data_IF_029110535244
#
_entry.id   IF_029110535244
#
_cell.length_a   1.000
_cell.length_b   1.000
_cell.length_c   1.000
_cell.angle_alpha   90.00
_cell.angle_beta   90.00
_cell.angle_gamma   90.00
#
_symmetry.space_group_name_H-M   'P 1'
#
loop_
_entity.id
_entity.type
_entity.pdbx_description
1 polymer ?
#
# COMPACT_ATOMS: atom_id res chain seq x y z
N UNK A 1 -4.69 -28.91 -7.94
CA UNK A 1 -5.43 -27.89 -7.07
C UNK A 1 -5.86 -27.94 -5.97
N UNK A 2 -5.82 -27.16 -4.76
CA UNK A 2 -6.52 -27.28 -3.72
C UNK A 2 -7.87 -27.42 -3.82
N UNK A 3 -8.15 -28.01 -2.85
CA UNK A 3 -10.29 -28.64 -2.89
C UNK A 3 -10.17 -27.55 -1.52
N UNK A 4 -11.13 -26.53 -2.07
CA UNK A 4 -11.59 -24.93 -1.37
C UNK A 4 -11.98 -25.58 0.10
N UNK A 5 -12.72 -26.85 0.00
CA UNK A 5 -13.05 -27.29 1.43
C UNK A 5 -11.98 -27.92 2.51
N UNK A 6 -10.44 -27.47 1.73
CA UNK A 6 -9.52 -27.69 2.97
C UNK A 6 -8.64 -26.36 3.47
N UNK A 7 -9.78 -25.44 3.13
CA UNK A 7 -8.72 -23.84 3.14
C UNK A 7 -8.92 -23.74 4.89
N UNK A 8 -8.28 -23.51 5.60
CA UNK A 8 -8.71 -23.52 6.96
C UNK A 8 -8.38 -22.20 7.77
N UNK A 9 -7.47 -21.38 6.67
CA UNK A 9 -6.75 -20.07 6.97
C UNK A 9 -7.30 -18.81 6.16
N UNK A 10 -8.29 -18.31 6.68
CA UNK A 10 -8.82 -17.06 6.01
C UNK A 10 -7.77 -16.06 5.85
N UNK A 11 -7.81 -15.77 4.50
CA UNK A 11 -6.38 -14.54 3.83
C UNK A 11 -7.56 -13.14 3.80
N UNK A 12 -6.54 -12.09 4.04
CA UNK A 12 -7.56 -10.92 4.02
C UNK A 12 -5.75 -10.19 3.17
N UNK A 13 -6.60 -9.35 1.76
CA UNK A 13 -5.80 -9.13 0.78
C UNK A 13 -5.98 -7.54 1.56
N UNK A 14 -4.69 -6.62 2.03
CA UNK A 14 -4.38 -5.45 1.77
C UNK A 14 -3.93 -4.57 0.47
N UNK A 15 -4.97 -4.32 -0.04
CA UNK A 15 -4.35 -3.32 -1.51
C UNK A 15 -3.88 -1.85 -1.46
N UNK A 16 -2.85 -1.53 -2.06
CA UNK A 16 -2.40 -0.28 -1.90
C UNK A 16 -1.64 0.19 -2.70
N UNK A 17 -1.34 -0.26 -4.20
CA UNK A 17 -1.05 0.46 -5.70
C UNK A 17 -2.24 -0.59 -6.51
N UNK A 18 -2.08 0.08 -8.06
CA UNK A 18 -2.60 0.18 -9.06
C UNK A 18 -1.60 0.29 -10.23
N UNK A 19 -0.79 -1.04 -10.77
CA UNK A 19 0.09 -1.37 -11.67
C UNK A 19 -0.52 -1.46 -13.09
N UNK A 20 -1.38 -1.79 -13.43
CA UNK A 20 -1.84 -2.02 -14.80
C UNK A 20 -4.06 -2.29 -14.70
N UNK A 21 -4.10 -1.54 -15.70
CA UNK A 21 -5.54 -1.25 -15.61
C UNK A 21 -6.20 -1.49 -17.23
N UNK A 22 -7.45 -1.96 -17.45
CA UNK A 22 -7.96 -1.98 -18.80
C UNK A 22 -6.82 -1.66 -19.96
N UNK A 23 -6.22 -2.58 -19.84
CA UNK A 23 -4.76 -2.67 -21.28
C UNK A 23 -3.63 -1.70 -21.77
N UNK A 24 -4.05 -0.61 -20.21
CA UNK A 24 -3.02 0.24 -19.97
C UNK A 24 -1.83 0.27 -18.90
N UNK A 25 -0.52 -0.01 -18.70
CA UNK A 25 0.21 0.31 -17.59
C UNK A 25 0.32 1.22 -17.18
N UNK A 26 0.53 1.29 -15.99
CA UNK A 26 0.22 2.82 -15.13
C UNK A 26 2.17 2.97 -14.65
N UNK A 27 2.89 2.04 -14.65
CA UNK A 27 3.80 2.07 -14.18
C UNK A 27 4.58 3.50 -14.19
N UNK A 28 4.28 4.06 -15.25
CA UNK A 28 4.89 5.17 -15.08
C UNK A 28 3.97 7.02 -14.83
N UNK A 29 2.93 6.29 -14.28
CA UNK A 29 2.17 7.45 -13.33
C UNK A 29 2.49 7.37 -12.22
N UNK A 30 2.09 8.76 -11.48
CA UNK A 30 2.64 8.95 -9.98
C UNK A 30 1.92 8.20 -9.28
N UNK A 31 2.40 7.81 -8.38
CA UNK A 31 1.50 7.04 -7.26
C UNK A 31 0.31 7.34 -6.45
N UNK A 32 0.05 8.72 -6.32
CA UNK A 32 -1.41 9.49 -6.32
C UNK A 32 -2.84 9.13 -7.34
N UNK A 33 -1.74 9.05 -8.63
CA UNK A 33 -3.09 8.61 -9.77
C UNK A 33 -3.12 7.46 -9.80
N UNK A 34 -2.36 6.41 -9.80
CA UNK A 34 -2.23 5.12 -9.22
C UNK A 34 -2.94 4.60 -8.17
N UNK A 35 -2.85 5.71 -7.20
CA UNK A 35 -3.72 4.80 -5.98
C UNK A 35 -5.66 5.83 -6.15
N UNK A 36 -5.82 6.44 -6.73
CA UNK A 36 -7.03 7.03 -7.23
C UNK A 36 -7.62 5.94 -8.13
N UNK A 37 -7.17 5.83 -8.90
CA UNK A 37 -8.09 4.42 -9.93
C UNK A 37 -7.45 3.32 -8.74
N UNK A 38 -6.87 2.59 -8.18
CA UNK A 38 -7.19 1.43 -7.57
C UNK A 38 -8.37 2.01 -6.65
N UNK A 39 -9.02 2.88 -6.28
CA UNK A 39 -10.03 2.88 -5.07
C UNK A 39 -11.14 3.56 -6.12
N UNK A 40 -11.50 3.50 -7.11
CA UNK A 40 -12.48 3.79 -8.16
C UNK A 40 -12.21 2.39 -8.88
N UNK A 41 -11.67 1.82 -8.89
CA UNK A 41 -11.50 0.59 -9.68
C UNK A 41 -11.71 -0.90 -8.62
N UNK A 42 -11.75 -0.95 -7.48
CA UNK A 42 -12.21 -1.81 -6.51
C UNK A 42 -12.88 -1.86 -5.60
N UNK A 43 -13.96 -2.98 -5.33
CA UNK A 43 -15.32 -3.08 -4.13
C UNK A 43 -14.91 -3.17 -2.80
N UNK A 44 -14.52 -3.54 -1.52
CA UNK A 44 -13.83 -3.80 -0.44
C UNK A 44 -14.67 -4.67 -0.11
N UNK A 45 -14.45 -5.39 0.34
CA UNK A 45 -14.88 -7.38 0.94
C UNK A 45 -14.47 -6.99 2.25
N UNK A 46 -14.52 -6.72 3.60
CA UNK A 46 -14.46 -6.79 4.73
C UNK A 46 -13.90 -7.99 5.06
N UNK A 47 -13.30 -7.97 5.67
CA UNK A 47 -12.26 -9.42 6.26
C UNK A 47 -11.73 -10.14 4.78
N UNK A 48 -11.91 -9.82 3.20
CA UNK A 48 -11.49 -10.87 1.79
C UNK A 48 -10.45 -9.48 1.00
N UNK A 49 -10.95 -8.48 1.23
CA UNK A 49 -10.03 -7.56 0.24
C UNK A 49 -10.62 -6.39 1.22
N UNK A 50 -9.06 -5.32 1.63
CA UNK A 50 -9.56 -4.18 1.80
C UNK A 50 -8.17 -3.03 1.69
N UNK A 51 -8.70 -1.51 1.29
CA UNK A 51 -7.41 -0.89 1.21
C UNK A 51 -6.39 -1.03 2.58
N UNK A 52 -5.21 -0.95 1.95
CA UNK A 52 -3.91 -0.52 3.11
C UNK A 52 -4.69 1.02 3.41
N UNK A 53 -4.63 0.87 5.38
CA UNK A 53 -4.80 2.26 5.72
C UNK A 53 -3.08 3.06 5.43
N UNK A 54 -4.11 4.14 5.22
CA UNK A 54 -2.66 5.80 4.91
C UNK A 54 -3.45 6.91 5.21
N UNK A 55 -2.18 7.52 5.50
CA UNK A 55 -2.21 9.13 5.53
C UNK A 55 -1.53 9.90 4.52
N UNK A 56 -1.82 11.25 3.93
CA UNK A 56 -1.43 12.02 2.83
C UNK A 56 -0.98 13.22 4.10
N UNK A 57 0.11 13.12 4.26
CA UNK A 57 0.89 14.81 4.99
C UNK A 57 2.49 15.16 4.59
N UNK A 58 2.96 16.33 4.62
CA UNK A 58 3.77 16.72 4.21
C UNK A 58 4.49 17.38 6.06
N UNK A 59 3.87 17.17 6.64
CA UNK A 59 4.44 17.52 7.96
C UNK A 59 5.02 16.43 8.92
N UNK A 60 6.06 16.74 9.37
CA UNK A 60 7.20 15.36 9.93
C UNK A 60 6.28 15.57 11.54
N UNK A 61 5.92 16.18 12.25
CA UNK A 61 5.43 15.60 13.54
C UNK A 61 3.49 14.93 13.31
N UNK A 62 3.20 14.54 12.14
CA UNK A 62 2.45 13.96 11.89
C UNK A 62 2.59 12.62 11.26
N UNK A 63 4.13 12.46 10.76
CA UNK A 63 4.30 11.35 10.38
C UNK A 63 5.01 10.66 11.63
N UNK A 64 5.78 11.25 12.49
CA UNK A 64 6.60 10.79 13.41
C UNK A 64 4.87 10.25 14.54
N UNK A 65 3.99 10.66 14.65
CA UNK A 65 3.25 10.52 15.65
C UNK A 65 2.31 8.88 14.87
N UNK A 66 2.20 9.17 13.55
CA UNK A 66 1.79 7.97 12.86
C UNK A 66 2.72 6.65 12.73
N UNK A 67 3.84 7.07 12.83
CA UNK A 67 4.69 5.78 12.95
C UNK A 67 4.79 5.22 14.36
N UNK A 68 4.91 6.63 15.60
CA UNK A 68 4.11 5.59 17.11
C UNK A 68 3.30 4.94 17.11
N UNK A 69 2.03 5.38 16.49
CA UNK A 69 0.85 4.87 16.22
C UNK A 69 0.78 3.19 15.57
N UNK A 70 1.32 3.09 14.62
CA UNK A 70 1.89 1.88 14.11
C UNK A 70 2.57 1.36 15.27
N UNK A 71 3.58 1.55 15.71
CA UNK A 71 4.29 0.60 16.41
C UNK A 71 3.09 -0.04 17.53
N UNK A 72 2.79 1.05 18.05
CA UNK A 72 1.75 0.28 19.21
C UNK A 72 0.10 -0.89 18.67
N UNK A 73 -0.25 -0.22 17.49
CA UNK A 73 -0.54 -1.36 16.38
C UNK A 73 -0.45 -2.77 16.29
N UNK A 74 1.00 -3.27 16.69
CA UNK A 74 1.62 -4.32 16.50
C UNK A 74 2.21 -4.47 14.95
N UNK A 75 1.95 -3.12 14.19
CA UNK A 75 2.77 -2.80 12.66
C UNK A 75 4.17 -3.11 12.64
N UNK A 76 4.47 -3.98 11.59
CA UNK A 76 5.59 -4.92 11.52
C UNK A 76 6.82 -3.79 10.49
N UNK A 77 6.20 -3.04 10.20
CA UNK A 77 6.78 -1.90 9.27
C UNK A 77 5.86 -0.70 8.88
N UNK A 78 6.44 0.73 8.23
CA UNK A 78 5.85 1.21 7.86
C UNK A 78 6.08 2.17 6.13
N UNK A 79 5.61 2.20 5.62
CA UNK A 79 5.73 2.66 4.26
C UNK A 79 5.64 3.65 4.22
N UNK A 80 6.29 5.09 3.58
CA UNK A 80 6.51 6.14 3.30
C UNK A 80 6.40 6.23 1.74
N UNK A 81 5.52 6.96 1.10
CA UNK A 81 5.57 6.67 -0.44
C UNK A 81 5.71 8.65 -1.13
N UNK A 82 6.49 8.73 -1.86
CA UNK A 82 6.31 10.32 -2.77
C UNK A 82 4.64 9.78 -3.77
N UNK A 83 4.09 10.78 -3.50
CA UNK A 83 2.60 10.84 -4.31
C UNK A 83 3.07 11.81 -6.28
N UNK A 84 3.58 12.77 -6.29
CA UNK A 84 3.16 12.93 -7.29
C UNK A 84 4.91 12.90 -7.95
N UNK A 85 6.07 13.71 -7.42
CA UNK A 85 7.38 14.24 -7.79
C UNK A 85 8.15 13.06 -7.40
N UNK A 86 8.57 12.75 -8.61
CA UNK A 86 9.61 11.37 -8.84
C UNK A 86 8.42 10.11 -8.35
N UNK A 87 7.34 9.41 -8.37
CA UNK A 87 6.56 8.87 -7.62
C UNK A 87 5.92 7.66 -8.68
N UNK A 88 6.67 7.39 -9.98
CA UNK A 88 6.55 6.52 -10.70
C UNK A 88 6.62 4.62 -9.85
N UNK A 89 6.29 3.94 -10.48
CA UNK A 89 6.68 2.25 -9.96
C UNK A 89 7.89 2.11 -10.57
N UNK A 90 9.08 2.14 -9.92
CA UNK A 90 10.35 1.52 -10.35
C UNK A 90 10.71 -0.35 -10.46
N UNK A 91 10.20 -0.89 -11.77
CA UNK A 91 10.39 -2.78 -11.28
C UNK A 91 12.16 -2.72 -11.12
N UNK A 92 12.35 -3.74 -9.99
CA UNK A 92 13.65 -4.31 -10.13
C UNK A 92 14.34 -2.92 -9.46
N UNK A 93 14.36 -1.84 -8.83
CA UNK A 93 15.11 -1.12 -8.08
C UNK A 93 14.73 -0.32 -6.83
N UNK A 94 15.81 -0.87 -5.94
CA UNK A 94 15.39 -0.22 -4.39
C UNK A 94 15.22 1.34 -4.60
N UNK A 95 14.20 2.11 -5.07
CA UNK A 95 14.24 2.96 -5.09
C UNK A 95 13.88 4.25 -3.70
N UNK A 96 14.30 5.49 -3.87
CA UNK A 96 14.01 6.41 -2.71
C UNK A 96 12.61 6.78 -2.54
N UNK A 97 12.10 6.34 -3.56
CA UNK A 97 10.36 6.64 -3.48
C UNK A 97 9.78 6.10 -2.58
N UNK A 98 10.09 4.91 -2.20
CA UNK A 98 9.14 4.33 -1.25
C UNK A 98 10.23 3.35 -0.26
N UNK A 99 9.90 4.08 0.94
CA UNK A 99 10.92 3.98 1.98
C UNK A 99 10.26 3.42 3.00
N UNK A 100 10.72 1.76 2.99
CA UNK A 100 10.35 0.87 4.25
C UNK A 100 11.24 1.24 5.69
N UNK A 101 10.07 1.71 6.50
CA UNK A 101 10.75 2.09 7.60
C UNK A 101 10.41 0.48 8.77
N UNK A 102 11.38 -0.14 9.03
CA UNK A 102 11.14 -1.37 10.01
C UNK A 102 11.49 -1.41 11.74
N UNK A 103 10.19 -1.43 12.20
CA UNK A 103 10.54 -1.43 13.91
C UNK A 103 11.42 -2.42 14.40
N UNK A 104 12.85 -2.23 14.71
CA UNK A 104 13.36 -3.64 15.28
C UNK A 104 12.75 -3.12 17.01
N UNK A 105 12.61 -4.58 17.05
CA UNK A 105 12.46 -4.76 18.44
C UNK A 105 14.09 -4.77 19.22
#
# INVERSE_FOLDING_TARGET
DADIKEIKVQICIFAFDLLYLNGESLVEKPFRERRRLLHESIRCIPGELVFAESRTTSNIDEINMYLEQSVKDDCKDFMIKTLDDDATYEIAKRSYKWHKINFLN
#
